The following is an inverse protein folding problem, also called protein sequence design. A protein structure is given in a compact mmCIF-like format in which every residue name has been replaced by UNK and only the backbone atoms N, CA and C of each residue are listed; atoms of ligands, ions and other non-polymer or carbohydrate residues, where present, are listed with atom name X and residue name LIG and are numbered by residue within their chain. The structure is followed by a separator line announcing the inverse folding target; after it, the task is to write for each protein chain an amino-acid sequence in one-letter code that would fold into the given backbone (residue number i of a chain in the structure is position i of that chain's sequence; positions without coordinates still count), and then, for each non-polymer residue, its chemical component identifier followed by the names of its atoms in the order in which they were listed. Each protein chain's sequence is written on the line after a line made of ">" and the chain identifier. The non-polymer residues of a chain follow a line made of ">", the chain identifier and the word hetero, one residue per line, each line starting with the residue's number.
data_IF_178686134349
#
_entry.id   IF_178686134349
#
_cell.length_a   1.000
_cell.length_b   1.000
_cell.length_c   1.000
_cell.angle_alpha   90.00
_cell.angle_beta   90.00
_cell.angle_gamma   90.00
#
_symmetry.space_group_name_H-M   'P 1'
#
loop_
_entity.id
_entity.type
_entity.pdbx_description
1 polymer ?
#
# COMPACT_ATOMS: atom_id res chain seq x y z
N UNK A 1 -28.71 33.59 0.53
CA UNK A 1 -28.65 32.90 -0.69
C UNK A 1 -27.33 33.26 -0.93
N UNK A 2 -26.20 32.03 -0.57
CA UNK A 2 -26.37 30.48 -0.26
C UNK A 2 -25.89 30.31 1.04
N UNK A 3 -26.25 29.76 2.12
CA UNK A 3 -25.80 28.80 2.77
C UNK A 3 -25.06 26.98 2.37
N UNK A 4 -23.61 26.36 2.93
CA UNK A 4 -23.57 25.33 3.08
C UNK A 4 -23.55 24.57 2.07
N UNK A 5 -22.49 24.21 1.45
CA UNK A 5 -21.75 22.96 0.97
C UNK A 5 -20.69 22.43 1.88
N UNK A 6 -20.78 21.81 2.96
CA UNK A 6 -19.98 20.91 3.81
C UNK A 6 -20.42 19.87 3.54
N UNK A 7 -19.79 18.69 2.75
CA UNK A 7 -20.07 17.18 3.10
C UNK A 7 -20.62 16.41 3.36
N UNK A 8 -21.53 16.36 2.52
CA UNK A 8 -22.22 15.11 2.23
C UNK A 8 -21.81 13.84 1.86
N UNK A 9 -21.04 12.96 2.87
CA UNK A 9 -20.71 11.66 2.90
C UNK A 9 -22.70 11.37 2.93
N UNK A 10 -23.17 10.41 2.10
CA UNK A 10 -24.43 9.75 2.15
C UNK A 10 -24.44 9.45 3.36
N UNK A 11 -26.08 9.31 3.98
CA UNK A 11 -25.92 8.86 5.46
C UNK A 11 -25.74 6.89 5.35
N UNK A 12 -25.59 6.17 4.09
CA UNK A 12 -25.32 5.26 3.98
C UNK A 12 -23.83 5.12 4.15
N UNK A 13 -23.23 5.96 3.50
CA UNK A 13 -21.51 5.57 3.50
C UNK A 13 -21.29 5.55 5.35
N UNK A 14 -21.94 6.50 5.84
CA UNK A 14 -21.08 7.28 7.35
C UNK A 14 -21.70 5.89 7.95
N UNK A 15 -23.16 5.40 7.95
CA UNK A 15 -23.25 4.29 8.85
C UNK A 15 -22.53 2.87 8.21
N UNK A 16 -22.39 2.72 7.21
CA UNK A 16 -20.26 2.13 6.63
C UNK A 16 -19.67 1.96 7.10
N UNK A 17 -18.65 3.44 7.53
CA UNK A 17 -18.07 3.37 8.24
C UNK A 17 -18.09 3.42 9.70
N UNK A 18 -18.93 3.52 10.77
CA UNK A 18 -19.38 3.48 11.97
C UNK A 18 -19.50 2.00 11.80
N UNK A 19 -20.16 1.45 11.39
CA UNK A 19 -20.17 -0.26 11.42
C UNK A 19 -18.68 -0.66 11.26
N UNK A 20 -18.52 -0.70 10.32
CA UNK A 20 -16.91 -1.04 10.09
C UNK A 20 -15.75 -0.28 11.54
N UNK A 21 -15.68 0.34 11.67
CA UNK A 21 -15.58 0.86 13.19
C UNK A 21 -15.62 0.19 14.33
N UNK A 22 -17.12 -0.01 14.37
CA UNK A 22 -17.57 -0.58 15.62
C UNK A 22 -17.01 -2.40 15.75
N UNK A 23 -17.08 -3.11 14.51
CA UNK A 23 -16.54 -4.17 14.13
C UNK A 23 -15.16 -4.37 14.46
N UNK A 24 -14.15 -3.19 13.74
CA UNK A 24 -13.02 -2.97 14.32
C UNK A 24 -12.40 -3.21 15.98
N UNK A 25 -13.67 -2.18 16.77
CA UNK A 25 -12.57 -2.02 18.16
C UNK A 25 -13.70 -3.43 18.97
N UNK A 26 -14.57 -4.23 18.51
CA UNK A 26 -15.02 -5.35 19.02
C UNK A 26 -13.55 -6.38 18.56
N UNK A 27 -13.67 -6.40 17.79
CA UNK A 27 -12.58 -7.66 17.23
C UNK A 27 -10.93 -7.32 18.04
N UNK A 28 -10.85 -6.16 18.22
CA UNK A 28 -9.34 -5.87 19.16
C UNK A 28 -9.63 -6.01 20.58
N UNK A 29 -11.54 -5.57 21.05
CA UNK A 29 -11.40 -6.34 22.65
C UNK A 29 -11.45 -7.82 23.13
N UNK A 30 -11.79 -8.42 21.88
CA UNK A 30 -11.55 -10.23 21.74
C UNK A 30 -10.41 -10.62 22.03
N UNK A 31 -9.34 -10.08 21.01
CA UNK A 31 -8.05 -10.11 20.58
C UNK A 31 -7.44 -9.74 22.14
N UNK A 32 -7.66 -8.36 22.60
CA UNK A 32 -7.47 -8.06 24.00
C UNK A 32 -7.49 -9.08 25.45
N UNK A 33 -8.43 -9.44 25.02
CA UNK A 33 -9.49 -10.66 25.98
C UNK A 33 -8.36 -11.92 25.89
N UNK A 34 -8.44 -12.50 24.96
CA UNK A 34 -7.29 -13.85 24.17
C UNK A 34 -6.10 -13.57 24.73
N UNK A 35 -5.32 -12.30 24.72
CA UNK A 35 -4.27 -12.03 25.35
C UNK A 35 -3.89 -12.12 26.64
N UNK A 36 -5.00 -11.65 27.53
CA UNK A 36 -4.71 -11.31 29.05
C UNK A 36 -4.83 -13.30 29.12
N UNK A 37 -5.32 -13.57 28.61
CA UNK A 37 -5.82 -15.27 29.32
C UNK A 37 -5.05 -16.17 28.82
N UNK A 38 -3.85 -15.87 27.89
CA UNK A 38 -3.21 -16.71 27.43
C UNK A 38 -2.03 -16.34 28.16
N UNK A 39 -1.97 -15.40 29.13
CA UNK A 39 -0.93 -14.33 29.79
C UNK A 39 -1.31 -15.24 30.82
N UNK A 40 -2.15 -15.50 31.44
CA UNK A 40 -2.46 -16.09 32.76
C UNK A 40 -2.28 -17.48 32.36
N UNK A 41 -2.11 -18.13 31.64
CA UNK A 41 -1.77 -19.82 31.26
C UNK A 41 -0.43 -20.55 31.22
N UNK A 42 0.65 -19.10 30.96
CA UNK A 42 1.76 -19.11 30.77
C UNK A 42 2.31 -19.24 31.88
N UNK A 43 1.63 -18.62 33.07
CA UNK A 43 2.38 -18.66 34.42
C UNK A 43 2.48 -20.32 34.89
N UNK A 44 1.47 -21.48 34.68
CA UNK A 44 1.56 -22.40 35.14
C UNK A 44 2.15 -23.80 34.65
N UNK A 45 2.84 -23.31 34.01
CA UNK A 45 3.55 -24.42 32.85
C UNK A 45 5.24 -24.61 32.56
N UNK A 46 5.80 -24.36 33.62
CA UNK A 46 7.63 -24.50 33.75
C UNK A 46 7.63 -25.73 34.43
N UNK A 47 7.82 -26.80 33.30
CA UNK A 47 8.58 -27.84 33.92
C UNK A 47 8.33 -28.43 32.45
N UNK A 48 9.92 -29.20 31.68
CA UNK A 48 10.31 -30.30 30.77
C UNK A 48 10.20 -30.67 29.51
N UNK A 49 11.54 -30.55 29.37
CA UNK A 49 12.05 -30.65 27.81
C UNK A 49 11.72 -31.06 26.76
N UNK A 50 12.69 -31.05 25.83
CA UNK A 50 12.89 -30.96 24.44
C UNK A 50 12.40 -32.18 23.59
N UNK A 51 11.85 -31.95 22.24
CA UNK A 51 12.36 -32.29 20.73
C UNK A 51 11.75 -31.74 19.43
N UNK A 52 13.09 -31.40 18.76
CA UNK A 52 13.16 -31.48 17.60
C UNK A 52 12.05 -32.28 16.60
N UNK A 53 11.64 -31.45 15.60
CA UNK A 53 10.95 -32.04 14.76
C UNK A 53 10.33 -31.38 13.39
N UNK A 54 11.20 -31.13 12.13
CA UNK A 54 10.96 -30.65 10.84
C UNK A 54 9.72 -31.57 10.17
N UNK A 55 8.88 -30.83 10.07
CA UNK A 55 7.79 -31.39 9.02
C UNK A 55 7.13 -30.67 8.46
N UNK A 56 7.68 -30.16 6.97
CA UNK A 56 6.73 -29.57 6.02
C UNK A 56 5.19 -30.13 5.66
N UNK A 57 4.34 -30.02 6.17
CA UNK A 57 2.82 -30.01 5.43
C UNK A 57 1.88 -28.49 5.47
N UNK A 58 2.14 -28.44 4.15
CA UNK A 58 1.30 -27.62 3.13
C UNK A 58 -0.51 -27.84 3.95
N UNK A 59 -0.53 -27.62 5.37
CA UNK A 59 -2.24 -27.36 5.54
C UNK A 59 -2.69 -25.70 5.12
N UNK A 60 -3.80 -26.06 4.01
CA UNK A 60 -4.43 -24.87 3.75
C UNK A 60 -4.99 -24.62 5.27
N UNK A 61 -4.40 -23.64 6.28
CA UNK A 61 -5.78 -23.50 7.44
C UNK A 61 -6.02 -22.16 6.79
N UNK A 62 -7.87 -22.02 6.83
CA UNK A 62 -8.96 -21.32 6.70
C UNK A 62 -8.65 -20.17 7.44
N UNK A 63 -7.64 -20.05 8.39
CA UNK A 63 -6.78 -19.10 9.22
C UNK A 63 -6.43 -17.75 8.57
N UNK A 64 -7.07 -16.66 9.30
CA UNK A 64 -6.35 -15.23 8.40
C UNK A 64 -5.01 -14.93 8.22
N UNK A 65 -4.10 -14.81 7.36
CA UNK A 65 -3.32 -14.83 7.59
C UNK A 65 -3.02 -13.58 8.51
N UNK A 66 -1.71 -13.98 9.17
CA UNK A 66 -1.33 -13.06 10.78
C UNK A 66 -0.70 -11.57 10.03
N UNK A 67 -0.47 -10.85 10.90
CA UNK A 67 0.12 -9.23 10.27
C UNK A 67 1.99 -9.73 9.81
N UNK A 68 1.96 -10.56 11.04
CA UNK A 68 3.80 -10.71 10.60
C UNK A 68 3.91 -12.09 9.35
N UNK A 69 3.27 -12.62 9.44
CA UNK A 69 3.06 -13.31 8.09
C UNK A 69 2.92 -12.63 6.63
N UNK A 70 1.83 -11.75 6.40
CA UNK A 70 1.84 -10.78 5.61
C UNK A 70 2.91 -10.03 5.00
N UNK A 71 3.21 -9.29 6.41
CA UNK A 71 5.09 -8.60 6.30
C UNK A 71 5.98 -9.04 5.93
N UNK A 72 6.22 -10.22 6.05
CA UNK A 72 7.47 -11.24 6.34
C UNK A 72 7.36 -11.57 4.45
N UNK A 73 5.95 -12.01 3.63
CA UNK A 73 5.32 -12.48 2.61
C UNK A 73 5.65 -11.60 1.46
N UNK A 74 5.11 -9.91 1.75
CA UNK A 74 5.20 -8.73 1.33
C UNK A 74 6.57 -8.25 0.88
N UNK A 75 7.69 -8.70 2.08
CA UNK A 75 9.15 -8.40 1.97
C UNK A 75 9.70 -9.26 0.81
N UNK A 76 9.01 -10.41 0.79
CA UNK A 76 10.11 -11.37 0.24
C UNK A 76 9.43 -11.19 -1.19
N UNK A 77 8.47 -10.84 -1.15
CA UNK A 77 7.62 -10.35 -2.94
C UNK A 77 8.21 -8.97 -3.43
N UNK A 78 8.70 -7.61 -2.32
CA UNK A 78 9.37 -6.68 -2.84
C UNK A 78 11.02 -7.35 -3.12
N UNK A 79 11.53 -7.56 -2.79
CA UNK A 79 12.63 -8.25 -2.86
C UNK A 79 13.19 -8.85 -4.37
N UNK A 80 12.08 -10.09 -4.64
CA UNK A 80 12.06 -10.60 -5.78
C UNK A 80 11.58 -9.46 -7.02
N UNK A 81 10.28 -8.47 -6.92
CA UNK A 81 10.61 -7.84 -7.84
C UNK A 81 11.69 -6.24 -7.91
N UNK A 82 12.44 -6.14 -7.36
CA UNK A 82 13.68 -5.24 -7.49
C UNK A 82 14.57 -5.90 -8.20
N UNK A 83 14.66 -7.69 -7.82
CA UNK A 83 15.47 -7.85 -9.17
C UNK A 83 14.96 -8.10 -10.49
N UNK A 84 13.58 -8.17 -10.27
CA UNK A 84 13.25 -8.81 -11.51
C UNK A 84 12.30 -7.97 -12.72
N UNK A 85 12.16 -6.87 -11.86
CA UNK A 85 11.12 -5.61 -12.24
C UNK A 85 10.15 -6.23 -13.06
N UNK A 86 9.33 -7.24 -12.13
CA UNK A 86 8.30 -7.77 -12.93
C UNK A 86 7.05 -6.79 -11.84
N UNK A 87 6.44 -6.05 -12.16
CA UNK A 87 5.37 -5.81 -11.25
C UNK A 87 4.65 -6.12 -11.64
N UNK A 88 4.04 -7.40 -12.52
CA UNK A 88 2.94 -8.14 -12.13
C UNK A 88 2.66 -8.90 -11.26
N UNK A 89 3.71 -9.34 -11.34
CA UNK A 89 4.09 -10.61 -10.30
C UNK A 89 3.95 -10.21 -8.76
N UNK A 90 4.53 -9.22 -8.31
CA UNK A 90 4.23 -8.58 -6.83
C UNK A 90 2.36 -8.10 -6.80
N UNK A 91 2.10 -7.59 -7.92
CA UNK A 91 0.42 -7.33 -7.57
C UNK A 91 -0.02 -8.43 -7.91
N UNK A 92 -0.11 -9.81 -8.32
CA UNK A 92 -0.56 -11.09 -8.16
C UNK A 92 -0.10 -12.02 -6.85
N UNK A 93 1.28 -11.43 -6.15
CA UNK A 93 1.13 -11.98 -4.57
C UNK A 93 0.43 -11.17 -3.55
N UNK A 94 0.63 -9.71 -4.14
CA UNK A 94 -0.65 -8.96 -3.39
C UNK A 94 -2.35 -9.23 -3.16
N UNK A 95 -2.72 -9.97 -4.49
CA UNK A 95 -3.93 -10.21 -4.33
C UNK A 95 -4.06 -11.67 -3.88
N UNK A 96 -2.99 -12.02 -3.89
CA UNK A 96 -3.20 -14.07 -3.89
C UNK A 96 -3.42 -13.65 -2.25
N UNK A 97 -2.34 -12.91 -1.59
CA UNK A 97 -2.56 -13.05 -0.18
C UNK A 97 -3.72 -12.72 0.31
N UNK A 98 -4.65 -11.82 -0.37
CA UNK A 98 -6.42 -11.46 0.24
C UNK A 98 -6.43 -11.15 1.77
N UNK A 99 -5.57 -10.40 1.93
CA UNK A 99 -5.61 -9.23 3.26
C UNK A 99 -5.61 -7.67 2.94
N UNK A 100 -6.80 -7.45 2.41
CA UNK A 100 -7.12 -6.28 2.11
C UNK A 100 -6.42 -5.11 3.22
N UNK A 101 -6.99 -5.53 4.78
CA UNK A 101 -6.65 -4.52 5.43
C UNK A 101 -5.34 -4.31 6.19
N UNK A 102 -4.28 -5.19 5.34
CA UNK A 102 -2.78 -4.89 5.62
C UNK A 102 -2.29 -4.44 4.48
N UNK A 103 -3.21 -4.17 3.19
CA UNK A 103 -2.32 -3.44 2.02
C UNK A 103 -1.60 -2.09 2.19
N UNK A 104 -2.05 -1.34 3.23
CA UNK A 104 -0.96 -0.52 4.02
C UNK A 104 0.28 -0.92 3.46
N UNK A 105 0.40 -1.86 4.59
CA UNK A 105 1.68 -2.13 4.79
C UNK A 105 2.98 -2.78 3.02
N UNK A 106 2.30 -3.10 2.23
CA UNK A 106 2.82 -3.10 0.60
C UNK A 106 3.29 -1.64 0.73
N UNK A 107 2.81 -0.11 0.91
CA UNK A 107 3.37 1.09 0.66
C UNK A 107 4.36 1.47 1.87
N UNK A 108 4.40 1.17 2.86
CA UNK A 108 5.37 1.31 3.81
C UNK A 108 6.67 0.51 3.99
N UNK A 109 6.41 -0.69 3.55
CA UNK A 109 7.60 -1.76 2.88
C UNK A 109 8.37 -1.40 1.72
N UNK A 110 7.57 -1.18 0.79
CA UNK A 110 8.06 -1.48 -0.05
C UNK A 110 9.15 -0.10 -0.31
N UNK A 111 8.37 1.68 0.19
CA UNK A 111 9.18 2.84 0.63
C UNK A 111 10.67 2.20 1.16
N UNK A 112 10.29 1.82 2.25
CA UNK A 112 11.59 1.35 3.71
C UNK A 112 12.42 0.78 2.56
N UNK A 113 12.40 0.11 2.05
CA UNK A 113 13.48 -1.20 1.40
C UNK A 113 13.89 -0.61 0.26
N UNK A 114 13.32 0.33 -0.30
CA UNK A 114 14.08 1.27 -1.24
C UNK A 114 14.93 2.38 -1.01
N UNK A 115 14.06 2.81 0.08
CA UNK A 115 14.91 3.72 0.99
C UNK A 115 16.47 3.71 1.29
N UNK A 116 16.78 2.36 1.73
CA UNK A 116 18.18 1.47 2.08
C UNK A 116 18.60 1.19 0.69
N UNK A 117 18.02 1.15 -0.47
CA UNK A 117 19.13 0.61 -1.52
C UNK A 117 19.38 2.07 -2.54
N UNK A 118 18.31 2.14 -3.59
CA UNK A 118 19.19 3.06 -3.90
C UNK A 118 17.63 3.59 -5.64
N UNK A 119 18.06 4.48 -6.37
CA UNK A 119 17.40 5.25 -7.53
C UNK A 119 15.88 3.90 -8.34
N UNK A 120 17.42 2.78 -8.17
CA UNK A 120 16.43 2.03 -9.55
C UNK A 120 15.21 1.31 -8.56
N UNK A 121 15.38 1.26 -7.29
CA UNK A 121 14.22 0.59 -6.47
C UNK A 121 13.38 1.68 -6.32
N UNK A 122 13.60 2.65 -6.05
CA UNK A 122 12.98 4.07 -5.23
C UNK A 122 12.37 4.46 -6.83
N UNK A 123 12.29 4.40 -7.74
CA UNK A 123 11.64 4.29 -9.72
C UNK A 123 10.65 2.78 -9.31
N UNK A 124 11.34 1.51 -9.44
CA UNK A 124 10.11 0.62 -8.91
C UNK A 124 8.91 1.14 -7.97
N UNK A 125 9.39 1.45 -6.56
CA UNK A 125 8.02 1.63 -5.97
C UNK A 125 7.41 2.42 -6.39
N UNK A 126 7.37 3.82 -7.37
CA UNK A 126 6.88 4.64 -7.76
C UNK A 126 5.89 3.76 -9.30
N UNK A 127 6.03 3.07 -9.57
CA UNK A 127 5.99 2.21 -10.82
C UNK A 127 5.03 1.45 -10.11
N UNK A 128 5.18 0.53 -9.13
CA UNK A 128 4.42 -0.03 -8.16
C UNK A 128 3.21 0.70 -7.86
N UNK A 129 3.39 1.99 -7.58
CA UNK A 129 2.21 2.30 -7.07
C UNK A 129 1.12 3.07 -7.92
N UNK A 130 2.03 3.44 -9.45
CA UNK A 130 1.47 3.93 -10.34
C UNK A 130 0.27 2.72 -10.98
N UNK A 131 0.86 1.88 -11.56
CA UNK A 131 0.52 0.07 -11.96
C UNK A 131 -0.74 -0.45 -10.91
N UNK A 132 -0.15 -0.30 -9.73
CA UNK A 132 -1.38 -0.86 -8.33
C UNK A 132 -2.42 -0.28 -7.95
N UNK A 133 -2.43 0.89 -8.27
CA UNK A 133 -3.47 1.53 -7.75
C UNK A 133 -5.01 1.45 -8.50
N UNK A 134 -6.01 1.84 -7.80
CA UNK A 134 -7.45 1.59 -8.44
C UNK A 134 -7.96 -0.12 -7.84
N UNK A 135 -6.56 -1.35 -8.40
CA UNK A 135 -7.16 -2.24 -8.40
C UNK A 135 -6.65 -3.42 -7.40
N UNK A 136 -5.39 -3.25 -7.15
CA UNK A 136 -4.69 -3.45 -5.84
C UNK A 136 -4.15 -2.77 -4.34
N UNK A 137 -4.03 -1.74 -5.20
CA UNK A 137 -4.05 -0.52 -3.94
C UNK A 137 -5.12 0.57 -3.93
N UNK A 138 -5.80 1.09 -2.68
CA UNK A 138 -6.62 2.09 -2.69
C UNK A 138 -6.15 3.79 -2.29
N UNK A 139 -6.66 4.63 -2.28
CA UNK A 139 -6.69 5.47 -1.90
C UNK A 139 -6.15 5.56 -0.15
N UNK A 140 -7.00 5.15 0.42
CA UNK A 140 -7.25 4.99 1.79
C UNK A 140 -5.59 4.35 1.67
N UNK A 141 -5.05 3.36 1.41
CA UNK A 141 -3.93 1.84 1.84
C UNK A 141 -3.39 2.86 1.81
N UNK A 142 -3.05 3.61 0.36
CA UNK A 142 -1.37 4.77 0.13
C UNK A 142 -1.86 5.77 1.25
N UNK A 143 -2.11 6.32 1.03
CA UNK A 143 -2.40 7.64 2.47
C UNK A 143 -1.96 6.80 3.82
N UNK A 144 -2.95 5.93 4.21
CA UNK A 144 -2.55 4.79 5.38
C UNK A 144 -0.89 4.21 5.12
N UNK A 145 -0.50 4.05 4.32
CA UNK A 145 0.77 3.87 4.48
C UNK A 145 1.78 4.99 4.96
N UNK A 146 1.34 5.97 3.77
CA UNK A 146 2.20 7.30 4.76
C UNK A 146 1.86 7.96 5.46
N UNK A 147 0.99 7.74 6.13
CA UNK A 147 0.59 8.26 7.65
C UNK A 147 1.46 7.22 8.74
N UNK A 148 1.45 6.44 8.05
CA UNK A 148 1.96 5.12 9.28
C UNK A 148 3.76 5.71 9.20
N UNK A 149 4.39 5.80 7.92
CA UNK A 149 6.03 6.48 7.70
C UNK A 149 6.36 7.81 8.00
N UNK A 150 5.01 8.12 8.40
CA UNK A 150 5.40 10.09 8.61
C UNK A 150 5.47 9.47 10.95
N UNK A 151 4.44 8.98 11.30
CA UNK A 151 4.75 8.49 12.44
C UNK A 151 6.02 7.83 13.05
N UNK A 152 6.57 7.64 12.15
CA UNK A 152 8.09 7.07 12.50
C UNK A 152 9.13 7.80 11.79
N UNK A 153 8.82 8.84 11.25
CA UNK A 153 9.76 9.64 10.44
C UNK A 153 10.86 10.09 11.23
N UNK A 154 10.81 10.58 12.75
CA UNK A 154 12.30 10.60 13.73
C UNK A 154 13.34 10.14 13.74
N UNK A 155 12.19 8.61 13.82
CA UNK A 155 13.34 7.29 14.22
C UNK A 155 14.18 7.00 13.26
N UNK A 156 12.93 6.91 11.70
CA UNK A 156 13.81 6.27 10.56
C UNK A 156 14.92 7.41 10.05
N UNK A 157 14.51 9.06 10.80
CA UNK A 157 16.00 9.54 10.53
C UNK A 157 16.90 9.41 11.27
N UNK A 158 17.02 8.61 12.61
CA UNK A 158 18.35 8.27 12.49
C UNK A 158 19.38 7.63 12.44
N UNK A 159 18.96 6.44 11.44
CA UNK A 159 19.13 5.69 10.11
C UNK A 159 19.31 5.72 8.74
N UNK A 160 18.47 6.65 8.07
CA UNK A 160 18.52 7.76 6.96
C UNK A 160 18.30 8.67 7.23
N UNK A 161 19.55 10.14 7.17
CA UNK A 161 19.10 11.52 7.61
C UNK A 161 18.39 11.87 6.76
N UNK A 162 18.51 11.19 4.97
CA UNK A 162 17.47 11.86 3.84
C UNK A 162 16.14 11.34 3.71
N UNK A 163 15.60 10.44 4.41
CA UNK A 163 14.27 9.78 4.59
C UNK A 163 12.92 10.93 3.99
N UNK A 164 13.34 12.21 4.96
CA UNK A 164 12.30 13.28 4.34
C UNK A 164 12.76 13.75 3.19
N UNK A 165 13.47 13.71 2.73
CA UNK A 165 13.63 14.19 1.29
C UNK A 165 13.15 13.29 -0.27
N UNK A 166 13.30 11.67 0.77
CA UNK A 166 13.05 10.52 -0.16
C UNK A 166 11.01 10.77 -0.26
N UNK A 167 10.95 10.33 0.88
CA UNK A 167 9.62 10.48 1.22
C UNK A 167 9.05 11.63 0.74
N UNK A 168 9.26 12.97 0.21
CA UNK A 168 8.64 14.11 0.12
C UNK A 168 9.27 14.00 -1.74
N UNK A 169 9.20 12.92 -1.82
CA UNK A 169 9.42 12.86 -3.93
C UNK A 169 8.69 11.60 -3.68
N UNK A 170 8.66 10.90 -3.29
CA UNK A 170 7.29 9.58 -2.91
C UNK A 170 6.10 10.07 -3.26
N UNK A 171 5.78 11.26 -2.59
CA UNK A 171 4.78 12.00 -2.50
C UNK A 171 4.30 12.70 -3.49
N UNK A 172 5.14 13.66 -3.84
CA UNK A 172 5.10 14.32 -5.05
C UNK A 172 5.25 13.01 -6.15
N UNK A 173 5.94 12.49 -6.86
CA UNK A 173 5.63 11.38 -7.68
C UNK A 173 4.37 10.82 -7.60
N UNK A 174 3.78 10.23 -6.33
CA UNK A 174 2.13 10.12 -6.18
C UNK A 174 1.18 10.82 -6.49
N UNK A 175 1.27 12.19 -6.26
CA UNK A 175 0.32 13.02 -6.83
C UNK A 175 0.34 13.12 -8.43
N UNK A 176 2.06 13.32 -9.05
CA UNK A 176 2.05 13.40 -10.12
C UNK A 176 1.44 12.15 -11.10
N UNK A 177 1.37 10.91 -10.54
CA UNK A 177 0.88 9.26 -10.99
C UNK A 177 -0.42 9.22 -10.70
N UNK A 178 -0.71 10.45 -10.69
CA UNK A 178 -2.49 10.02 -10.30
C UNK A 178 -3.03 9.43 -9.13
N UNK A 179 -2.09 9.13 -8.34
CA UNK A 179 -2.11 7.93 -7.22
C UNK A 179 -2.88 8.45 -6.08
N UNK A 180 -2.33 9.99 -5.90
CA UNK A 180 -2.79 10.60 -4.64
C UNK A 180 -3.71 12.06 -5.26
N UNK A 181 -4.51 12.31 -4.64
CA UNK A 181 -4.75 13.61 -4.92
C UNK A 181 -4.17 14.96 -4.19
N UNK A 182 -3.91 16.16 -4.99
CA UNK A 182 -2.94 16.97 -4.28
C UNK A 182 -3.81 17.90 -2.68
N UNK A 183 -4.74 16.96 -2.56
CA UNK A 183 -5.21 17.69 -2.25
C UNK A 183 -4.70 17.35 -0.32
N UNK A 184 -4.12 15.86 -0.73
CA UNK A 184 -3.07 15.38 0.31
C UNK A 184 -2.97 16.27 1.41
N UNK A 185 -1.93 17.08 0.70
CA UNK A 185 -0.58 18.06 1.14
C UNK A 185 -1.83 18.61 2.17
N UNK A 186 -3.14 18.89 2.73
CA UNK A 186 -4.08 19.37 2.97
C UNK A 186 -4.70 18.39 4.35
N UNK A 187 -3.63 17.66 4.64
CA UNK A 187 -4.74 16.18 5.05
C UNK A 187 -4.17 16.70 6.65
N UNK A 188 -5.15 16.79 7.91
CA UNK A 188 -4.76 16.82 9.02
C UNK A 188 -3.69 15.79 10.07
N UNK A 189 -3.96 14.60 9.52
CA UNK A 189 -3.50 13.84 10.49
C UNK A 189 -2.10 14.00 9.59
N UNK A 190 -1.59 13.34 8.40
CA UNK A 190 -0.27 13.66 7.88
C UNK A 190 0.21 15.26 7.77
N UNK A 191 -0.42 16.12 8.49
CA UNK A 191 0.24 17.70 8.73
C UNK A 191 1.04 17.17 9.98
N UNK A 192 0.06 16.62 10.82
CA UNK A 192 0.89 15.97 12.54
C UNK A 192 1.98 15.52 12.40
N UNK A 193 2.00 14.53 11.73
CA UNK A 193 3.12 14.09 12.34
C UNK A 193 4.06 14.22 10.87
N UNK A 194 4.25 14.76 9.76
CA UNK A 194 5.45 14.48 8.21
C UNK A 194 4.83 16.31 8.04
N UNK A 195 4.92 17.28 8.93
CA UNK A 195 4.94 18.62 8.05
C UNK A 195 5.95 19.04 7.67
N UNK A 196 7.04 18.52 7.67
CA UNK A 196 7.97 19.01 7.19
C UNK A 196 7.92 18.20 5.72
N UNK A 197 8.34 17.03 5.48
CA UNK A 197 7.84 16.16 4.12
C UNK A 197 6.82 16.89 3.47
N UNK A 198 5.57 17.51 3.95
CA UNK A 198 4.76 18.07 3.25
C UNK A 198 5.43 19.02 2.40
N UNK A 199 5.91 19.80 3.17
CA UNK A 199 6.40 21.23 2.90
C UNK A 199 7.57 20.91 1.59
N UNK A 200 8.41 19.96 1.70
CA UNK A 200 9.05 19.29 0.49
C UNK A 200 8.58 19.46 -0.69
N UNK A 201 7.22 18.54 -0.32
CA UNK A 201 6.33 18.18 -1.53
C UNK A 201 5.62 18.93 -2.59
N UNK A 202 5.04 20.10 -1.66
CA UNK A 202 4.86 21.09 -2.08
C UNK A 202 6.06 21.64 -2.91
N UNK A 203 7.07 22.18 -2.16
CA UNK A 203 7.84 22.79 -3.32
C UNK A 203 8.20 22.36 -4.54
N UNK A 204 8.71 20.86 -4.34
CA UNK A 204 8.76 20.15 -5.47
C UNK A 204 7.72 20.46 -6.71
N UNK A 205 6.32 20.04 -6.23
CA UNK A 205 5.29 19.95 -7.22
C UNK A 205 5.36 21.50 -7.65
N UNK A 206 5.30 22.69 -7.16
CA UNK A 206 5.29 23.99 -7.62
C UNK A 206 6.85 24.80 -8.49
N UNK A 207 7.57 23.84 -8.58
CA UNK A 207 8.69 24.00 -9.48
C UNK A 207 8.35 24.13 -10.87
N UNK A 208 9.11 25.19 -11.80
CA UNK A 208 9.06 24.87 -12.92
C UNK A 208 9.11 23.78 -13.45
N UNK A 209 8.45 23.39 -14.02
CA UNK A 209 9.01 22.49 -14.84
C UNK A 209 8.73 20.84 -13.82
N UNK A 210 8.01 20.83 -12.97
CA UNK A 210 7.91 19.87 -12.05
C UNK A 210 7.50 18.60 -12.50
N UNK A 211 6.74 18.57 -13.68
CA UNK A 211 6.11 17.24 -14.56
C UNK A 211 6.98 16.41 -14.89
N UNK A 212 8.07 16.96 -15.54
CA UNK A 212 9.37 16.35 -16.16
C UNK A 212 10.25 16.04 -15.24
N UNK A 213 10.30 16.91 -14.28
CA UNK A 213 11.06 16.41 -13.03
C UNK A 213 10.96 15.04 -12.46
N UNK A 214 9.64 15.30 -12.09
CA UNK A 214 9.21 14.09 -11.29
C UNK A 214 8.96 13.07 -12.36
N UNK A 215 9.25 12.93 -13.42
CA UNK A 215 9.32 11.87 -14.20
C UNK A 215 11.19 10.90 -14.54
N UNK A 216 11.75 12.39 -13.59
CA UNK A 216 12.69 11.85 -13.73
C UNK A 216 13.61 12.27 -12.05
N UNK A 217 12.94 12.15 -11.29
CA UNK A 217 13.15 12.26 -10.07
C UNK A 217 13.84 11.12 -9.45
N UNK A 218 13.60 10.42 -9.46
CA UNK A 218 14.95 9.53 -9.34
C UNK A 218 16.00 8.77 -10.37
N UNK A 219 16.39 9.48 -11.09
CA UNK A 219 17.49 9.58 -12.23
C UNK A 219 17.35 7.91 -12.73
N UNK A 220 16.77 7.29 -12.46
CA UNK A 220 16.42 5.94 -13.20
C UNK A 220 15.74 5.40 -14.59
N UNK A 221 16.27 6.34 -15.78
CA UNK A 221 15.52 5.82 -16.70
C UNK A 221 15.44 4.03 -16.81
N UNK A 222 14.61 3.41 -16.00
CA UNK A 222 14.35 1.86 -16.27
C UNK A 222 12.84 2.18 -17.06
N UNK A 223 12.30 1.34 -17.88
CA UNK A 223 11.58 0.62 -18.51
C UNK A 223 11.01 1.68 -19.63
N UNK A 224 11.15 2.60 -20.56
CA UNK A 224 10.96 3.51 -21.43
C UNK A 224 10.20 2.24 -22.28
N UNK A 225 10.47 0.89 -22.77
CA UNK A 225 10.46 0.50 -23.76
C UNK A 225 9.22 -0.95 -23.13
N UNK A 226 9.48 -1.62 -21.70
CA UNK A 226 8.62 -1.70 -20.94
C UNK A 226 7.44 -1.62 -19.96
N UNK A 227 7.03 -0.43 -20.43
CA UNK A 227 5.96 0.51 -20.03
C UNK A 227 5.13 0.35 -21.26
N UNK A 228 6.00 0.61 -22.38
CA UNK A 228 4.79 0.63 -23.51
C UNK A 228 4.37 -0.60 -23.83
N UNK A 229 5.52 -2.02 -23.58
CA UNK A 229 4.65 -3.22 -23.60
C UNK A 229 3.89 -4.21 -22.59
N UNK A 230 3.82 -3.45 -21.67
CA UNK A 230 2.99 -3.40 -20.02
C UNK A 230 1.84 -2.75 -20.47
N UNK A 231 1.91 -1.61 -20.83
CA UNK A 231 0.52 -0.42 -21.44
C UNK A 231 -0.24 -1.42 -22.13
N UNK A 232 0.50 -1.77 -23.37
CA UNK A 232 -0.02 -2.78 -24.82
C UNK A 232 -0.82 -3.79 -23.78
N UNK A 233 -0.13 -4.51 -22.71
CA UNK A 233 -0.40 -5.77 -21.90
C UNK A 233 -2.60 -5.37 -21.76
N UNK A 234 -2.01 -4.55 -21.15
CA UNK A 234 -2.91 -3.73 -19.87
C UNK A 234 -4.39 -3.30 -20.57
N UNK A 235 -3.97 -2.19 -21.99
CA UNK A 235 -5.21 -2.45 -23.06
C UNK A 235 -5.28 -3.61 -23.67
N UNK A 236 -4.55 -5.07 -23.59
CA UNK A 236 -5.19 -5.96 -24.76
C UNK A 236 -6.23 -6.59 -23.39
N UNK A 237 -6.10 -7.42 -21.99
CA UNK A 237 -6.67 -7.88 -21.11
C UNK A 237 -8.21 -6.49 -20.86
N UNK A 238 -8.30 -5.96 -20.69
CA UNK A 238 -9.61 -4.92 -20.75
C UNK A 238 -10.42 -5.33 -21.86
N UNK A 239 -9.75 -5.10 -22.90
CA UNK A 239 -10.08 -5.34 -24.15
C UNK A 239 -11.02 -6.98 -24.43
N UNK A 240 -10.08 -7.86 -23.57
CA UNK A 240 -10.37 -9.19 -23.64
C UNK A 240 -11.71 -9.28 -22.51
N UNK A 241 -11.40 -8.51 -21.66
CA UNK A 241 -12.45 -8.91 -20.28
C UNK A 241 -13.88 -7.67 -21.15
N UNK A 242 -13.55 -6.75 -21.72
CA UNK A 242 -14.95 -6.16 -21.99
C UNK A 242 -15.52 -7.06 -23.55
N UNK A 243 -14.61 -7.88 -24.15
CA UNK A 243 -15.47 -8.79 -25.15
C UNK A 243 -16.17 -10.19 -24.10
N UNK A 244 -15.35 -10.72 -23.41
CA UNK A 244 -15.92 -11.61 -22.63
C UNK A 244 -17.05 -11.04 -21.95
N UNK A 245 -17.39 -10.01 -21.59
CA UNK A 245 -18.82 -9.56 -20.79
C UNK A 245 -19.64 -8.69 -21.66
N UNK A 246 -19.55 -8.76 -23.28
CA UNK A 246 -20.61 -8.51 -23.81
C UNK A 246 -20.96 -10.01 -24.89
N UNK A 247 -20.13 -11.10 -24.24
CA UNK A 247 -20.61 -12.28 -25.30
C UNK A 247 -21.48 -13.11 -24.50
N UNK A 248 -22.91 -13.26 -23.89
CA UNK A 248 -23.74 -14.17 -24.08
C UNK A 248 -25.30 -13.90 -24.01
N UNK A 249 -25.48 -12.64 -23.66
CA UNK A 249 -27.43 -12.34 -23.21
C UNK A 249 -27.99 -11.59 -24.12
N UNK A 250 -27.28 -11.19 -25.60
CA UNK A 250 -27.91 -9.80 -26.54
C UNK A 250 -27.90 -10.28 -27.82
N UNK A 251 -27.82 -11.34 -28.30
CA UNK A 251 -28.21 -11.76 -29.48
C UNK A 251 -28.99 -12.53 -30.44
N UNK A 252 -30.16 -12.50 -29.22
CA UNK A 252 -31.30 -13.70 -29.84
C UNK A 252 -32.12 -13.17 -29.64
N UNK A 253 -32.80 -12.04 -29.51
CA UNK A 253 -33.77 -11.21 -29.48
C UNK A 253 -33.74 -10.00 -30.58
N UNK A 254 -33.75 -10.06 -31.66
CA UNK A 254 -33.67 -8.83 -32.92
C UNK A 254 -34.31 -9.93 -33.98
#
# INVERSE_FOLDING_TARGET
>A
MESTLRNRLSQKSMDRMQKIHEKYTESNKEKAAIESEVLYASTEAAEGETVKEENSVSTLSDEPISLEEYKTQIDEALREYFVTDDVMEILYCIEELDAPLYRYQVVMRAISLAVDRGSKEKELVSRLFSVGFSHYLSLFQVTKGFEKLFERLSDLQLDCPHIADDLSKFLARAITDEVLPPSILNDFILKEYGAEVLTMTETLLNMPHSFEYMERVWGARIAALEDIQMTKKLLVDAIAEFYDSHDAAEVEDR
#
